data_IF_577205561448
#
_entry.id   IF_577205561448
#
_cell.length_a   1.000
_cell.length_b   1.000
_cell.length_c   1.000
_cell.angle_alpha   90.00
_cell.angle_beta   90.00
_cell.angle_gamma   90.00
#
_symmetry.space_group_name_H-M   'P 1'
#
loop_
_entity.id
_entity.type
_entity.pdbx_description
1 polymer ?
#
# COMPACT_ATOMS: atom_id res chain seq x y z
N UNK A 1 -18.47 -5.83 -20.09
CA UNK A 1 -17.33 -5.05 -20.82
C UNK A 1 -16.26 -5.14 -19.67
N UNK A 2 -15.36 -5.45 -20.01
CA UNK A 2 -13.94 -5.64 -19.70
C UNK A 2 -13.64 -4.16 -19.06
N UNK A 3 -13.41 -3.99 -17.74
CA UNK A 3 -12.85 -2.66 -16.98
C UNK A 3 -11.44 -2.32 -17.67
N UNK A 4 -11.28 -1.51 -18.76
CA UNK A 4 -9.82 -0.88 -19.01
C UNK A 4 -8.93 -0.50 -17.75
N UNK A 5 -7.92 -1.46 -17.78
CA UNK A 5 -7.01 -0.83 -16.45
C UNK A 5 -5.99 -0.24 -16.95
N UNK A 6 -5.52 0.98 -16.05
CA UNK A 6 -4.66 2.08 -16.84
C UNK A 6 -3.58 1.72 -15.31
N UNK A 7 -2.36 2.04 -15.56
CA UNK A 7 -0.90 2.04 -14.76
C UNK A 7 -1.18 2.97 -13.90
N UNK A 8 -0.80 2.69 -12.72
CA UNK A 8 -0.52 4.00 -11.80
C UNK A 8 0.93 4.83 -12.34
N UNK A 9 1.54 4.59 -12.74
CA UNK A 9 1.96 5.80 -13.31
C UNK A 9 1.58 6.80 -14.26
N UNK A 10 0.33 5.77 -15.40
CA UNK A 10 -0.16 6.68 -16.20
C UNK A 10 -1.65 7.41 -15.31
N UNK A 11 -1.74 7.12 -14.30
CA UNK A 11 -2.84 7.66 -13.62
C UNK A 11 -2.31 9.09 -13.00
N UNK A 12 -1.13 8.76 -12.47
CA UNK A 12 -0.55 10.13 -12.11
C UNK A 12 0.12 10.48 -12.14
N UNK A 13 0.63 10.77 -13.89
CA UNK A 13 0.70 11.91 -14.71
C UNK A 13 -0.89 12.41 -15.38
N UNK A 14 -2.20 11.86 -15.37
CA UNK A 14 -2.86 12.13 -15.71
C UNK A 14 -3.62 13.30 -14.30
N UNK A 15 -3.09 12.94 -13.20
CA UNK A 15 -3.75 13.95 -12.22
C UNK A 15 -2.74 15.05 -12.22
N UNK A 16 -1.43 14.45 -12.06
CA UNK A 16 -0.48 15.89 -12.80
C UNK A 16 -0.77 16.99 -13.24
N UNK A 17 -1.07 16.48 -14.65
CA UNK A 17 -1.94 17.30 -15.91
C UNK A 17 -3.08 17.76 -15.36
N UNK A 18 -4.01 17.53 -14.20
CA UNK A 18 -5.44 17.73 -14.14
C UNK A 18 -4.83 18.97 -12.96
N UNK A 19 -3.78 18.89 -12.72
CA UNK A 19 -3.37 19.96 -11.38
C UNK A 19 -3.02 20.72 -11.56
N UNK A 20 -2.06 21.00 -12.81
CA UNK A 20 -1.16 21.97 -13.13
C UNK A 20 -2.71 23.25 -13.74
N UNK A 21 -3.85 23.02 -14.40
CA UNK A 21 -4.96 23.38 -14.09
C UNK A 21 -4.60 24.27 -15.93
N UNK A 22 -4.00 23.89 -16.36
CA UNK A 22 -3.71 24.18 -18.11
C UNK A 22 -4.93 23.53 -18.96
N UNK A 23 -5.44 22.12 -18.83
CA UNK A 23 -6.11 21.77 -19.29
C UNK A 23 -7.48 21.40 -18.64
N UNK A 24 -8.43 21.49 -19.25
CA UNK A 24 -10.22 20.86 -18.59
C UNK A 24 -9.71 19.20 -18.03
N UNK A 25 -10.34 18.58 -17.44
CA UNK A 25 -10.81 17.32 -17.71
C UNK A 25 -11.46 16.63 -18.61
N UNK A 26 -12.26 17.00 -19.64
CA UNK A 26 -12.33 16.79 -20.84
C UNK A 26 -11.42 16.39 -21.89
N UNK A 27 -10.75 18.07 -22.03
CA UNK A 27 -9.38 18.10 -22.92
C UNK A 27 -8.08 17.03 -22.55
N UNK A 28 -8.05 16.33 -21.51
CA UNK A 28 -7.13 15.68 -20.59
C UNK A 28 -7.43 14.26 -21.17
N UNK A 29 -9.07 13.85 -20.87
CA UNK A 29 -9.52 12.71 -21.37
C UNK A 29 -9.65 12.52 -22.42
N UNK A 30 -10.32 13.69 -23.76
CA UNK A 30 -10.03 13.36 -24.57
C UNK A 30 -8.11 12.66 -25.17
N UNK A 31 -7.42 13.30 -24.56
CA UNK A 31 -5.87 13.18 -24.58
C UNK A 31 -5.49 11.54 -24.68
N UNK A 32 -6.33 11.41 -23.69
CA UNK A 32 -5.43 10.24 -22.99
C UNK A 32 -6.81 9.01 -23.59
N UNK A 33 -7.73 9.56 -24.04
CA UNK A 33 -8.88 8.26 -24.72
C UNK A 33 -10.08 7.44 -23.37
N UNK A 34 -9.68 8.55 -21.96
CA UNK A 34 -10.43 8.36 -21.21
C UNK A 34 -11.95 9.11 -20.99
N UNK A 35 -12.45 8.58 -19.94
CA UNK A 35 -13.98 8.96 -19.30
C UNK A 35 -13.62 10.37 -18.23
N UNK A 36 -13.93 11.64 -18.96
CA UNK A 36 -13.47 12.96 -18.46
C UNK A 36 -13.84 12.64 -16.47
N UNK A 37 -15.01 11.81 -16.11
CA UNK A 37 -15.27 11.16 -14.54
C UNK A 37 -14.08 10.59 -14.10
N UNK A 38 -13.18 9.93 -14.83
CA UNK A 38 -11.94 9.24 -14.51
C UNK A 38 -10.77 10.43 -14.16
N UNK A 39 -10.60 11.29 -14.66
CA UNK A 39 -9.97 12.23 -14.31
C UNK A 39 -9.76 13.18 -13.22
N UNK A 40 -11.62 13.64 -13.05
CA UNK A 40 -11.82 13.96 -11.68
C UNK A 40 -11.72 13.19 -10.38
N UNK A 41 -11.92 11.91 -10.60
CA UNK A 41 -11.93 10.90 -9.99
C UNK A 41 -10.48 11.06 -9.36
N UNK A 42 -9.51 10.52 -9.97
CA UNK A 42 -8.10 10.29 -9.45
C UNK A 42 -7.81 11.52 -9.35
N UNK A 43 -8.37 13.03 -9.91
CA UNK A 43 -7.70 13.62 -8.57
C UNK A 43 -8.25 13.91 -7.66
N UNK A 44 -9.45 13.59 -7.18
CA UNK A 44 -9.76 14.10 -5.89
C UNK A 44 -9.24 12.86 -5.31
N UNK A 45 -8.89 11.39 -5.28
CA UNK A 45 -8.54 10.36 -4.65
C UNK A 45 -6.93 10.78 -4.13
N UNK A 46 -6.50 11.35 -5.53
CA UNK A 46 -4.92 11.83 -4.85
C UNK A 46 -4.56 13.09 -4.09
N UNK A 47 -5.54 13.80 -3.99
CA UNK A 47 -5.43 14.70 -2.87
C UNK A 47 -5.67 14.32 -1.75
N UNK A 48 -7.00 13.49 -1.38
CA UNK A 48 -7.28 13.07 -0.46
C UNK A 48 -6.13 11.76 0.39
N UNK A 49 -5.51 10.91 -0.53
CA UNK A 49 -4.72 9.81 -0.10
C UNK A 49 -3.29 10.83 -0.10
N UNK A 50 -2.93 11.95 -0.95
CA UNK A 50 -1.84 12.24 -0.49
C UNK A 50 -1.00 12.79 0.42
N UNK A 51 -1.39 13.52 1.41
CA UNK A 51 -1.21 13.60 2.94
C UNK A 51 -0.41 12.33 3.36
N UNK A 52 -1.59 11.28 3.23
CA UNK A 52 -0.73 9.53 3.70
C UNK A 52 0.67 9.28 2.94
N UNK A 53 0.97 9.77 2.19
CA UNK A 53 2.35 9.57 1.40
C UNK A 53 2.93 10.08 1.95
N UNK A 54 3.23 11.20 2.69
CA UNK A 54 3.98 12.15 3.38
C UNK A 54 4.07 11.73 4.97
N UNK A 55 2.86 10.91 5.33
CA UNK A 55 2.73 10.28 6.73
C UNK A 55 3.67 8.35 7.04
N UNK A 56 4.48 8.47 5.47
CA UNK A 56 5.21 7.05 5.61
C UNK A 56 6.07 6.86 6.35
N UNK A 57 6.26 7.13 7.70
CA UNK A 57 7.58 7.05 7.99
C UNK A 57 7.37 6.43 9.47
N UNK A 58 6.29 6.43 9.80
CA UNK A 58 5.80 5.90 10.97
C UNK A 58 5.12 4.28 10.96
N UNK A 59 4.14 4.10 9.89
CA UNK A 59 3.92 2.70 9.80
C UNK A 59 4.90 1.90 8.98
N UNK A 60 5.34 1.92 8.34
CA UNK A 60 6.65 0.84 8.12
C UNK A 60 7.57 0.96 9.38
N UNK A 61 8.36 1.63 10.01
CA UNK A 61 8.68 1.17 11.23
C UNK A 61 7.75 0.54 12.30
N UNK A 62 5.88 1.15 12.82
CA UNK A 62 5.57 0.20 13.11
C UNK A 62 5.57 -1.47 13.01
N UNK A 63 5.06 -1.29 11.39
CA UNK A 63 5.19 -2.89 11.41
C UNK A 63 6.58 -3.76 11.79
N UNK A 64 7.68 -3.15 10.96
CA UNK A 64 9.08 -3.62 11.73
C UNK A 64 9.42 -4.09 12.77
N UNK A 65 8.76 -3.30 13.93
CA UNK A 65 8.67 -3.15 15.42
C UNK A 65 8.06 -4.50 15.97
N UNK A 66 6.59 -5.01 15.14
CA UNK A 66 5.95 -5.93 15.42
C UNK A 66 6.41 -7.26 14.83
N UNK A 67 7.10 -6.95 13.63
CA UNK A 67 7.64 -7.99 12.78
C UNK A 67 8.71 -8.58 13.96
N UNK A 68 9.84 -7.86 14.58
CA UNK A 68 10.64 -8.01 15.48
C UNK A 68 10.09 -8.21 16.90
N UNK A 69 9.19 -8.47 17.50
CA UNK A 69 8.45 -8.80 18.43
C UNK A 69 7.67 -10.20 18.35
N UNK A 70 7.31 -10.11 17.19
CA UNK A 70 6.57 -11.43 17.31
C UNK A 70 8.03 -12.73 16.68
N UNK A 71 8.93 -12.60 15.94
CA UNK A 71 9.95 -13.08 15.68
C UNK A 71 10.82 -13.54 17.29
N UNK A 72 11.27 -12.31 17.94
CA UNK A 72 11.65 -13.23 19.58
C UNK A 72 10.32 -13.82 20.76
N UNK A 73 9.19 -13.71 20.21
CA UNK A 73 8.34 -14.59 20.94
C UNK A 73 8.40 -15.94 20.06
N UNK A 74 8.34 -15.84 19.19
CA UNK A 74 8.67 -17.31 18.27
C UNK A 74 9.99 -18.03 18.73
N UNK A 75 10.59 -17.33 19.02
CA UNK A 75 12.26 -18.22 19.13
C UNK A 75 12.35 -18.75 20.31
N UNK A 76 11.72 -17.87 21.70
CA UNK A 76 10.93 -18.06 22.97
C UNK A 76 10.25 -19.65 23.08
N UNK A 77 9.10 -19.74 22.10
CA UNK A 77 8.29 -21.02 22.19
C UNK A 77 8.93 -22.13 21.43
N UNK A 78 9.86 -21.72 20.64
CA UNK A 78 10.58 -23.10 20.00
C UNK A 78 11.82 -23.70 21.18
N UNK A 79 11.92 -22.59 21.73
CA UNK A 79 12.90 -23.14 22.83
C UNK A 79 12.13 -24.06 23.80
N UNK A 80 11.11 -23.27 24.17
CA UNK A 80 9.97 -23.77 25.24
C UNK A 80 9.93 -25.25 25.13
N UNK A 81 9.51 -25.19 23.72
CA UNK A 81 8.41 -26.85 23.23
C UNK A 81 9.92 -27.33 23.09
N UNK A 82 10.90 -27.43 22.78
CA UNK A 82 12.23 -28.41 22.88
C UNK A 82 12.79 -28.72 24.05
N UNK A 83 12.44 -27.91 25.38
CA UNK A 83 12.83 -28.23 26.70
C UNK A 83 11.51 -29.29 27.29
N UNK A 84 10.67 -29.25 26.58
CA UNK A 84 9.27 -30.10 27.11
C UNK A 84 9.41 -30.96 26.67
N UNK A 85 9.75 -31.21 24.92
CA UNK A 85 9.79 -32.32 24.30
C UNK A 85 10.94 -33.51 25.10
N UNK A 86 12.29 -32.62 25.54
CA UNK A 86 13.47 -33.27 25.97
C UNK A 86 13.24 -34.01 27.43
N UNK A 87 12.12 -33.30 28.12
CA UNK A 87 11.49 -33.65 29.42
C UNK A 87 11.03 -35.11 29.26
N UNK A 88 9.44 -34.72 28.38
CA UNK A 88 9.08 -35.77 28.54
C UNK A 88 9.42 -36.89 27.74
N UNK A 89 10.69 -36.84 26.73
CA UNK A 89 11.03 -38.22 26.07
C UNK A 89 12.67 -38.64 27.26
N UNK A 90 12.70 -37.78 28.22
CA UNK A 90 13.60 -38.55 29.36
C UNK A 90 12.94 -39.56 30.12
N UNK A 91 11.53 -39.17 30.32
CA UNK A 91 10.88 -40.08 31.72
C UNK A 91 10.40 -41.56 31.11
N UNK A 92 10.79 -42.43 29.97
CA UNK A 92 10.65 -43.50 29.02
C UNK A 92 11.70 -44.85 29.30
#
# INVERSE_FOLDING_TARGET
>A
MARKQYSPKLKFQIVLEALSGEKTPGQIAKQYGIHPNSVVLWKKTFLEQGPDLFAQDSTVKEYERRIAELEQLLGKKEVEIALLKNFLGQNG
#
